data_IF_782714784196
#
_entry.id   IF_782714784196
#
_cell.length_a   1.000
_cell.length_b   1.000
_cell.length_c   1.000
_cell.angle_alpha   90.00
_cell.angle_beta   90.00
_cell.angle_gamma   90.00
#
_symmetry.space_group_name_H-M   'P 1'
#
loop_
_entity.id
_entity.type
_entity.pdbx_description
1 polymer ?
#
# COMPACT_ATOMS: atom_id res chain seq x y z
N UNK A 1 -1.87 -10.00 -0.10
CA UNK A 1 -0.69 -9.50 -0.54
C UNK A 1 -0.27 -8.35 0.06
N UNK A 2 -0.88 -7.11 0.22
CA UNK A 2 -0.66 -5.97 0.70
C UNK A 2 -0.72 -6.28 2.59
N UNK A 3 -1.91 -7.21 2.89
CA UNK A 3 -2.48 -7.81 4.60
C UNK A 3 -1.19 -8.36 4.44
N UNK A 4 -0.59 -9.27 3.93
CA UNK A 4 0.88 -9.58 4.29
C UNK A 4 1.87 -9.48 4.74
N UNK A 5 2.03 -8.82 3.74
CA UNK A 5 3.23 -7.28 4.10
C UNK A 5 3.05 -6.63 5.63
N UNK A 6 2.10 -5.74 5.67
CA UNK A 6 1.51 -5.58 6.65
C UNK A 6 1.49 -6.20 8.41
N UNK A 7 1.74 -7.57 7.75
CA UNK A 7 1.51 -8.71 8.93
C UNK A 7 2.62 -8.76 9.87
N UNK A 8 3.74 -8.21 9.41
CA UNK A 8 4.60 -7.64 10.03
C UNK A 8 5.14 -6.40 10.57
N UNK A 9 4.80 -5.81 12.07
CA UNK A 9 5.00 -4.54 12.57
C UNK A 9 5.82 -3.91 11.99
N UNK A 10 7.48 -4.61 11.98
CA UNK A 10 8.37 -3.95 12.00
C UNK A 10 8.30 -3.91 10.11
N UNK A 11 7.70 -4.18 9.04
CA UNK A 11 7.65 -3.91 7.75
C UNK A 11 8.37 -2.98 7.30
N UNK A 12 9.23 -2.43 6.90
CA UNK A 12 9.58 -0.99 6.52
C UNK A 12 8.57 -0.37 5.81
N UNK A 13 7.77 -0.65 4.84
CA UNK A 13 6.64 -0.07 4.13
C UNK A 13 5.56 1.05 5.79
N UNK A 14 5.41 0.35 6.68
CA UNK A 14 4.82 0.87 7.62
C UNK A 14 5.87 1.74 8.58
N UNK A 15 7.01 2.15 8.24
CA UNK A 15 7.66 3.78 8.65
C UNK A 15 7.33 4.57 7.74
N UNK A 16 6.79 4.32 6.86
CA UNK A 16 5.99 5.43 5.59
C UNK A 16 4.99 5.72 5.45
N UNK A 17 4.66 4.57 5.87
CA UNK A 17 2.91 4.45 5.48
C UNK A 17 1.60 4.11 6.51
N UNK A 18 1.16 4.84 7.27
CA UNK A 18 0.38 4.80 8.28
C UNK A 18 -0.66 3.14 7.94
N UNK A 19 -0.52 2.05 8.83
CA UNK A 19 -1.46 1.08 8.65
C UNK A 19 -2.81 1.12 8.88
N UNK A 20 -3.15 2.40 9.27
CA UNK A 20 -5.25 2.54 9.37
C UNK A 20 -5.27 3.12 7.89
N UNK A 21 -3.99 4.08 7.02
CA UNK A 21 -4.53 4.44 5.60
C UNK A 21 -4.82 2.96 4.56
N UNK A 22 -3.49 1.92 5.45
CA UNK A 22 -3.31 0.77 4.03
C UNK A 22 -4.74 -0.18 4.35
N UNK A 23 -4.93 -0.35 6.01
CA UNK A 23 -6.19 -0.97 5.54
C UNK A 23 -7.24 -0.25 5.09
N UNK A 24 -7.70 1.14 5.13
CA UNK A 24 -8.73 1.55 4.81
C UNK A 24 -8.68 1.54 3.40
N UNK A 25 -7.40 1.62 2.51
CA UNK A 25 -7.48 1.32 1.15
C UNK A 25 -7.67 0.16 0.76
N UNK A 26 -7.26 -0.97 1.56
CA UNK A 26 -8.39 -1.90 1.32
C UNK A 26 -9.55 -2.88 1.35
N UNK A 27 -10.31 -1.74 2.38
CA UNK A 27 -11.62 -1.80 2.69
C UNK A 27 -12.14 -1.15 1.78
N UNK A 28 -11.74 0.01 1.16
CA UNK A 28 -12.38 1.11 0.36
C UNK A 28 -13.39 0.16 -0.68
N UNK A 29 -14.25 0.54 -0.74
CA UNK A 29 -15.27 0.22 -2.35
C UNK A 29 -14.64 0.84 -3.91
N UNK A 30 -14.20 0.37 -5.05
CA UNK A 30 -13.09 0.97 -5.88
C UNK A 30 -13.63 2.22 -6.02
N UNK A 31 -12.84 3.46 -5.47
CA UNK A 31 -13.26 4.56 -5.57
C UNK A 31 -12.91 4.98 -6.93
N UNK A 32 -13.96 5.26 -8.14
CA UNK A 32 -13.37 5.82 -9.55
C UNK A 32 -12.75 7.16 -9.23
N UNK A 33 -12.55 7.85 -7.94
CA UNK A 33 -11.68 9.09 -7.49
C UNK A 33 -10.08 8.43 -7.57
N UNK A 34 -9.32 8.89 -8.97
CA UNK A 34 -7.91 8.43 -8.37
C UNK A 34 -7.46 9.12 -7.64
N UNK A 35 -5.90 9.03 -7.34
CA UNK A 35 -5.13 8.93 -6.07
C UNK A 35 -4.88 10.49 -6.41
N UNK A 36 -5.03 11.67 -6.44
CA UNK A 36 -4.11 13.13 -6.30
C UNK A 36 -3.22 12.42 -7.76
N UNK A 37 -4.26 13.26 -8.71
CA UNK A 37 -3.65 13.69 -9.73
C UNK A 37 -2.76 12.49 -10.75
N UNK A 38 -3.00 11.20 -10.32
CA UNK A 38 -2.40 9.77 -10.67
C UNK A 38 -3.39 8.55 -11.33
N UNK A 39 -3.45 8.38 -12.64
CA UNK A 39 -4.39 7.78 -13.07
C UNK A 39 -4.67 6.02 -12.45
N UNK A 40 -4.58 6.39 -11.18
CA UNK A 40 -4.27 5.01 -10.42
C UNK A 40 -5.50 4.56 -9.88
N UNK A 41 -6.38 3.56 -10.14
CA UNK A 41 -7.46 2.52 -9.32
C UNK A 41 -7.16 2.34 -8.13
N UNK A 42 -7.66 2.10 -7.40
CA UNK A 42 -7.23 1.39 -5.82
C UNK A 42 -6.82 -0.15 -5.92
N UNK A 43 -6.93 -0.92 -7.14
CA UNK A 43 -6.14 -2.22 -7.07
C UNK A 43 -4.72 -1.69 -7.41
N UNK A 44 -4.40 -0.90 -8.32
CA UNK A 44 -2.91 -0.30 -8.89
C UNK A 44 -2.40 0.24 -7.53
N UNK A 45 -2.84 0.76 -7.14
CA UNK A 45 -2.36 1.46 -5.39
C UNK A 45 -1.71 0.50 -4.83
N UNK A 46 -2.93 -0.63 -4.54
CA UNK A 46 -2.55 -1.41 -3.63
C UNK A 46 -0.75 -2.26 -3.91
N UNK A 47 -1.16 -2.74 -5.30
CA UNK A 47 -0.18 -2.97 -5.95
C UNK A 47 1.35 -2.59 -5.74
N UNK A 48 0.73 -0.98 -5.81
CA UNK A 48 2.27 0.12 -5.66
C UNK A 48 3.26 -0.36 -4.82
N UNK A 49 1.90 -0.33 -3.04
CA UNK A 49 2.60 -0.20 -2.06
C UNK A 49 3.46 -1.88 -1.99
N UNK A 50 2.75 -3.00 -2.14
CA UNK A 50 3.61 -3.99 -2.15
C UNK A 50 4.92 -4.12 -2.96
N UNK A 51 4.68 -3.41 -3.95
CA UNK A 51 6.17 -3.65 -4.76
C UNK A 51 7.17 -2.68 -3.84
N UNK A 52 6.85 -1.63 -3.34
CA UNK A 52 7.35 -0.22 -2.68
C UNK A 52 8.02 -1.39 -1.48
N UNK A 53 7.39 -1.88 -0.66
CA UNK A 53 7.37 -2.53 0.44
C UNK A 53 8.38 -3.83 -0.07
N UNK A 54 8.95 -4.41 -0.96
CA UNK A 54 9.15 -5.04 -1.74
C UNK A 54 11.27 -5.05 -1.81
N UNK A 55 11.03 -3.57 -2.59
CA UNK A 55 12.31 -2.76 -2.69
C UNK A 55 12.52 -2.29 -1.71
N UNK A 56 12.18 -1.95 -0.82
CA UNK A 56 12.34 -1.24 0.77
C UNK A 56 12.71 -2.47 1.59
N UNK A 57 12.78 -3.53 1.40
CA UNK A 57 13.50 -4.79 1.94
C UNK A 57 14.95 -5.54 1.43
N UNK A 58 14.67 -5.15 -0.43
CA UNK A 58 15.67 -5.55 -1.16
C UNK A 58 17.04 -4.69 -0.78
N UNK A 59 16.44 -3.29 -1.03
CA UNK A 59 17.48 -2.39 -1.47
C UNK A 59 18.03 -1.75 0.38
N UNK A 60 17.63 -2.37 1.61
CA UNK A 60 17.68 -2.05 2.70
C UNK A 60 18.92 -1.47 3.33
#
# INVERSE_FOLDING_TARGET
MLRSAMRNPDAPLLRIAKRAALEQLLTAAETATPWYGQLMTTPQTIAWFVQLNYWLQKYR
#
